data_IF_183797165652
#
_entry.id   IF_183797165652
#
_cell.length_a   1.000
_cell.length_b   1.000
_cell.length_c   1.000
_cell.angle_alpha   90.00
_cell.angle_beta   90.00
_cell.angle_gamma   90.00
#
_symmetry.space_group_name_H-M   'P 1'
#
loop_
_entity.id
_entity.type
_entity.pdbx_description
1 polymer ?
#
# COMPACT_ATOMS: atom_id res chain seq x y z
N UNK A 1 1.16 -8.77 -20.10
CA UNK A 1 1.45 -8.11 -18.70
C UNK A 1 3.05 -8.56 -18.17
N UNK A 2 3.51 -7.62 -18.13
CA UNK A 2 4.85 -7.52 -17.88
C UNK A 2 5.05 -7.66 -16.02
N UNK A 3 5.80 -8.96 -16.00
CA UNK A 3 5.91 -9.02 -14.65
C UNK A 3 7.10 -8.85 -14.37
N UNK A 4 8.16 -8.40 -15.06
CA UNK A 4 9.40 -7.65 -14.80
C UNK A 4 9.17 -6.19 -14.11
N UNK A 5 8.40 -5.46 -14.65
CA UNK A 5 7.89 -4.03 -13.83
C UNK A 5 6.92 -4.21 -12.89
N UNK A 6 6.10 -5.18 -12.87
CA UNK A 6 5.26 -5.41 -11.25
C UNK A 6 6.51 -6.24 -10.10
N UNK A 7 7.73 -7.07 -10.48
CA UNK A 7 8.02 -7.01 -9.69
C UNK A 7 9.25 -5.60 -8.92
N UNK A 8 9.97 -5.13 -10.30
CA UNK A 8 10.38 -4.01 -9.91
C UNK A 8 10.00 -3.01 -9.32
N UNK A 9 8.81 -2.48 -9.46
CA UNK A 9 8.12 -1.65 -8.70
C UNK A 9 7.78 -2.51 -7.15
N UNK A 10 7.58 -3.64 -7.42
CA UNK A 10 6.96 -4.24 -5.45
C UNK A 10 8.37 -4.28 -5.07
N UNK A 11 9.60 -4.61 -5.12
CA UNK A 11 11.41 -4.35 -4.75
C UNK A 11 11.06 -3.19 -4.10
N UNK A 12 10.69 -2.59 -4.97
CA UNK A 12 10.99 -0.22 -4.60
C UNK A 12 10.08 -0.45 -3.49
N UNK A 13 8.67 -0.74 -3.75
CA UNK A 13 7.86 -0.68 -2.57
C UNK A 13 7.94 -1.33 -1.25
N UNK A 14 8.64 -2.65 -1.28
CA UNK A 14 9.14 -3.53 -0.29
C UNK A 14 10.52 -2.61 0.63
N UNK A 15 10.86 -1.87 -0.35
CA UNK A 15 12.16 -0.94 0.56
C UNK A 15 11.61 0.28 1.15
N UNK A 16 10.36 0.58 0.82
CA UNK A 16 9.41 1.87 1.24
C UNK A 16 9.27 1.47 2.48
N UNK A 17 8.14 0.26 2.39
CA UNK A 17 7.65 -0.04 3.09
C UNK A 17 8.74 -0.53 5.12
N UNK A 18 10.09 -1.57 4.72
CA UNK A 18 11.49 -1.23 5.45
C UNK A 18 11.25 -0.17 6.52
N UNK A 19 12.03 0.89 5.42
CA UNK A 19 12.27 2.31 5.51
C UNK A 19 11.55 3.06 6.50
N UNK A 20 10.42 3.21 6.29
CA UNK A 20 8.95 3.64 6.82
C UNK A 20 8.72 3.11 7.98
N UNK A 21 9.28 2.05 7.90
CA UNK A 21 8.64 1.07 9.34
C UNK A 21 6.87 0.61 9.21
N UNK A 22 6.81 0.62 8.46
CA UNK A 22 5.14 0.72 8.32
C UNK A 22 4.81 -0.96 8.50
N UNK A 23 3.79 -0.81 9.22
CA UNK A 23 2.80 -2.52 8.92
C UNK A 23 2.30 -2.95 8.07
N UNK A 24 3.12 -4.11 8.54
CA UNK A 24 2.84 -5.08 7.11
C UNK A 24 1.29 -5.56 7.53
N UNK A 25 0.56 -5.32 7.84
CA UNK A 25 -1.02 -6.22 8.23
C UNK A 25 -1.67 -5.01 8.30
N UNK A 26 -1.27 -3.44 8.43
CA UNK A 26 -2.02 -2.58 7.96
C UNK A 26 -1.82 -2.24 6.42
N UNK A 27 -0.55 -2.70 5.97
CA UNK A 27 -0.16 -2.33 4.10
C UNK A 27 -1.77 -3.58 2.92
N UNK A 28 -1.80 -4.59 4.28
CA UNK A 28 -2.55 -5.76 3.39
C UNK A 28 -3.67 -5.83 3.69
N UNK A 29 -4.32 -4.82 5.29
CA UNK A 29 -5.64 -4.44 5.00
C UNK A 29 -6.17 -3.30 3.62
N UNK A 30 -4.94 -2.71 3.75
CA UNK A 30 -5.20 -1.54 2.79
C UNK A 30 -4.90 -1.71 0.79
N UNK A 31 -4.17 -3.26 0.78
CA UNK A 31 -4.68 -3.82 -0.54
C UNK A 31 -5.94 -4.34 -0.18
N UNK A 32 -6.38 -5.55 0.66
CA UNK A 32 -7.98 -5.95 0.02
C UNK A 32 -8.80 -4.82 -0.20
N UNK A 33 -8.58 -3.74 0.51
CA UNK A 33 -9.39 -2.72 0.23
C UNK A 33 -9.72 -2.54 -1.26
N UNK A 34 -8.77 -2.32 -1.57
CA UNK A 34 -7.95 -1.53 -2.99
C UNK A 34 -9.27 -3.05 -3.99
N UNK A 35 -8.65 -3.92 -3.28
CA UNK A 35 -8.86 -5.49 -4.29
C UNK A 35 -10.35 -5.10 -3.92
N UNK A 36 -11.45 -5.07 -2.95
CA UNK A 36 -12.58 -5.44 -2.33
C UNK A 36 -13.27 -4.03 -3.69
N UNK A 37 -12.87 -2.60 -3.42
CA UNK A 37 -13.47 -1.67 -4.37
C UNK A 37 -12.81 -1.84 -5.83
N UNK A 38 -12.72 -3.42 -5.94
CA UNK A 38 -12.51 -3.62 -7.78
C UNK A 38 -11.32 -2.55 -8.51
N UNK A 39 -10.31 -2.13 -7.44
CA UNK A 39 -9.36 -1.39 -7.93
C UNK A 39 -9.17 -0.15 -8.39
N UNK A 40 -10.05 0.10 -7.70
CA UNK A 40 -10.79 2.20 -8.05
C UNK A 40 -10.07 2.68 -7.02
N UNK A 41 -9.21 3.62 -7.84
CA UNK A 41 -8.03 3.88 -6.95
C UNK A 41 -8.42 5.83 -6.36
N UNK A 42 -9.50 6.64 -6.72
CA UNK A 42 -10.67 7.83 -6.06
C UNK A 42 -10.63 6.91 -5.04
N UNK A 43 -11.70 5.45 -4.66
CA UNK A 43 -12.13 4.89 -3.45
C UNK A 43 -10.65 4.82 -2.67
N UNK A 44 -9.67 4.26 -3.07
CA UNK A 44 -8.36 4.31 -2.46
C UNK A 44 -7.99 5.00 -1.84
N UNK A 45 -7.81 6.28 -2.49
CA UNK A 45 -7.04 7.87 -2.11
C UNK A 45 -7.95 8.30 -0.85
N UNK A 46 -9.34 7.90 -1.02
CA UNK A 46 -10.43 8.64 0.14
C UNK A 46 -10.25 7.44 1.40
N UNK A 47 -10.29 6.66 1.11
CA UNK A 47 -9.84 5.22 2.21
C UNK A 47 -8.77 6.03 3.31
N UNK A 48 -7.36 5.86 2.04
CA UNK A 48 -6.41 6.53 2.73
C UNK A 48 -6.52 7.51 3.68
N UNK A 49 -7.04 8.58 3.02
CA UNK A 49 -6.94 9.67 3.74
C UNK A 49 -7.71 10.01 4.68
N UNK A 50 -9.14 8.91 5.12
CA UNK A 50 -9.63 9.22 6.09
C UNK A 50 -9.22 8.37 6.75
N UNK A 51 -8.48 7.37 6.98
CA UNK A 51 -7.55 6.33 7.94
C UNK A 51 -6.99 7.24 8.37
N UNK A 52 -6.20 8.14 7.71
CA UNK A 52 -4.62 8.75 7.80
C UNK A 52 -5.42 10.14 8.87
N UNK A 53 -6.53 10.76 8.46
CA UNK A 53 -7.21 12.13 9.00
C UNK A 53 -7.90 11.35 10.41
N UNK A 54 -9.00 10.56 9.76
CA UNK A 54 -10.00 10.71 11.23
C UNK A 54 -10.28 9.20 11.35
N UNK A 55 -9.02 8.08 11.55
CA UNK A 55 -9.85 6.56 11.33
C UNK A 55 -11.07 6.64 12.56
N UNK A 56 -11.73 5.81 12.20
CA UNK A 56 -13.08 5.06 13.32
C UNK A 56 -12.36 4.23 14.06
N UNK A 57 -12.17 4.50 15.97
CA UNK A 57 -12.05 3.69 16.74
C UNK A 57 -10.59 3.35 16.49
N UNK A 58 -9.63 4.32 16.46
CA UNK A 58 -7.87 3.38 15.76
C UNK A 58 -7.45 4.34 16.90
N UNK A 59 -6.29 2.92 16.97
CA UNK A 59 -5.10 4.56 17.83
C UNK A 59 -4.57 5.00 17.39
N UNK A 60 -3.86 6.04 17.42
CA UNK A 60 -3.15 6.81 16.95
C UNK A 60 -1.78 6.20 16.51
N UNK A 61 -1.09 5.60 16.63
CA UNK A 61 -0.11 4.59 16.47
C UNK A 61 -0.50 3.75 15.00
N UNK A 62 -2.09 3.49 14.61
CA UNK A 62 -2.93 2.88 13.73
C UNK A 62 -2.65 3.85 12.66
N UNK A 63 -3.53 5.18 13.02
CA UNK A 63 -3.55 6.13 12.43
C UNK A 63 -1.92 6.88 11.85
N UNK A 64 -1.27 6.85 12.47
CA UNK A 64 0.71 6.83 11.94
C UNK A 64 0.67 5.92 10.97
N UNK A 65 0.63 4.60 11.17
CA UNK A 65 0.88 3.84 10.01
C UNK A 65 0.23 4.18 8.81
N UNK A 66 -1.24 4.35 8.78
CA UNK A 66 -2.47 5.02 7.36
C UNK A 66 -1.36 6.28 6.84
N UNK A 67 -0.67 6.93 7.89
CA UNK A 67 0.27 8.39 6.97
C UNK A 67 0.64 7.99 6.32
N UNK A 68 1.72 7.03 6.94
CA UNK A 68 2.76 6.65 5.87
C UNK A 68 2.17 5.97 4.81
N UNK A 69 1.16 4.97 4.94
CA UNK A 69 0.99 4.54 4.03
C UNK A 69 0.18 5.46 2.57
N UNK A 70 -0.56 6.21 3.21
CA UNK A 70 -1.24 7.13 1.88
C UNK A 70 -0.47 7.78 1.20
N UNK A 71 0.66 8.44 1.44
CA UNK A 71 1.97 8.98 1.50
C UNK A 71 2.65 8.19 0.52
N UNK A 72 2.67 7.14 1.03
CA UNK A 72 3.67 6.09 0.10
C UNK A 72 2.87 5.83 -0.99
N UNK A 73 1.13 5.67 -1.14
CA UNK A 73 0.43 5.38 -2.15
C UNK A 73 0.55 6.73 -3.07
N UNK A 74 0.52 7.86 -2.36
CA UNK A 74 0.37 8.77 -3.27
C UNK A 74 1.54 9.12 -4.22
N UNK A 75 2.28 9.16 -3.55
CA UNK A 75 3.72 9.48 -4.28
C UNK A 75 4.40 8.07 -5.28
N UNK A 76 3.59 7.11 -5.06
CA UNK A 76 4.24 6.11 -6.02
C UNK A 76 4.03 6.22 -7.33
N UNK A 77 4.86 6.71 -8.09
CA UNK A 77 4.97 7.37 -9.26
C UNK A 77 4.72 5.83 -10.33
N UNK A 78 4.17 5.48 -10.67
CA UNK A 78 4.40 4.03 -11.42
C UNK A 78 3.58 4.40 -12.55
N UNK A 79 3.65 3.27 -13.28
CA UNK A 79 2.32 3.04 -14.38
C UNK A 79 1.49 2.25 -14.31
N UNK A 80 1.46 1.28 -13.10
CA UNK A 80 0.95 -0.28 -13.06
C UNK A 80 -0.08 0.57 -12.10
N UNK A 81 -1.51 0.14 -12.75
CA UNK A 81 -3.35 -0.13 -12.43
C UNK A 81 -3.74 -0.56 -12.09
N UNK A 82 -5.19 -0.38 -11.68
CA UNK A 82 -5.90 -1.76 -11.31
C UNK A 82 -4.91 -2.77 -10.91
N UNK A 83 -5.41 -4.24 -10.68
CA UNK A 83 -5.01 -5.35 -10.86
C UNK A 83 -3.53 -5.64 -10.89
N UNK A 84 -2.52 -4.52 -11.88
CA UNK A 84 -1.28 -4.66 -11.62
C UNK A 84 -0.54 -4.15 -10.18
N UNK A 85 -1.03 -2.83 -10.09
CA UNK A 85 -0.59 -2.12 -8.81
C UNK A 85 -1.08 -3.41 -7.48
N UNK A 86 -2.33 -3.48 -7.73
CA UNK A 86 -2.82 -4.30 -6.69
C UNK A 86 -1.36 -5.85 -6.84
N UNK A 87 -1.13 -6.48 -7.25
CA UNK A 87 0.29 -7.23 -7.54
C UNK A 87 1.18 -7.03 -7.20
N UNK A 88 2.20 -5.86 -7.33
CA UNK A 88 3.01 -4.85 -7.03
C UNK A 88 2.99 -5.09 -5.73
N UNK A 89 2.00 -4.12 -5.33
CA UNK A 89 1.64 -4.28 -3.78
C UNK A 89 1.69 -5.54 -2.81
N UNK A 90 1.16 -6.04 -3.29
CA UNK A 90 1.04 -7.52 -2.42
C UNK A 90 2.44 -8.62 -2.82
N UNK A 91 2.70 -8.22 -3.78
CA UNK A 91 4.72 -8.69 -3.56
C UNK A 91 5.73 -8.26 -2.82
N UNK A 92 5.41 -6.58 -2.78
CA UNK A 92 5.59 -5.69 -1.76
C UNK A 92 5.87 -5.76 -0.68
N UNK A 93 4.42 -6.60 -0.18
CA UNK A 93 4.01 -7.41 1.00
C UNK A 93 5.30 -8.59 1.78
N UNK A 94 5.12 -9.40 0.21
CA UNK A 94 5.89 -10.46 0.41
C UNK A 94 7.30 -10.41 0.61
N UNK A 95 7.83 -9.50 -0.03
CA UNK A 95 9.10 -9.27 -0.04
C UNK A 95 9.49 -8.59 1.28
N UNK A 96 9.08 -7.57 1.91
CA UNK A 96 9.38 -7.07 3.13
C UNK A 96 9.16 -8.20 3.97
N UNK A 97 8.18 -8.82 4.15
CA UNK A 97 8.40 -9.53 5.17
C UNK A 97 9.74 -10.91 5.00
N UNK A 98 10.63 -11.38 3.58
CA UNK A 98 11.05 -12.38 3.29
C UNK A 98 12.55 -11.63 3.71
N UNK A 99 12.70 -10.24 3.81
CA UNK A 99 14.30 -9.89 4.12
C UNK A 99 14.40 -9.24 4.98
N UNK A 100 14.11 -9.66 5.90
CA UNK A 100 14.02 -9.66 7.21
C UNK A 100 15.65 -9.98 8.26
#
# INVERSE_FOLDING_TARGET
>A
MDWEIILREAEGMARCFKQNGVDLNEAKKVLDYYVYKRFDEEAMACYLQTMASNPPLRSKKTQGYYQKLRDLWLNWNTGLKGRDKARAWGWAIRLAKAGG
#
